data_IF_533244669513
#
_entry.id   IF_533244669513
#
_cell.length_a   1.000
_cell.length_b   1.000
_cell.length_c   1.000
_cell.angle_alpha   90.00
_cell.angle_beta   90.00
_cell.angle_gamma   90.00
#
_symmetry.space_group_name_H-M   'P 1'
#
loop_
_entity.id
_entity.type
_entity.pdbx_description
1 polymer ?
#
# COMPACT_ATOMS: atom_id res chain seq x y z
N UNK A 1 -16.71 -13.68 12.59
CA UNK A 1 -15.67 -12.95 13.29
C UNK A 1 -15.20 -12.04 12.33
N UNK A 2 -15.56 -11.66 11.70
CA UNK A 2 -15.26 -10.43 10.69
C UNK A 2 -14.26 -9.12 11.24
N UNK A 3 -14.99 -8.94 12.74
CA UNK A 3 -14.21 -7.73 13.31
C UNK A 3 -13.10 -8.05 13.30
N UNK A 4 -12.31 -9.23 13.97
CA UNK A 4 -10.34 -9.25 14.39
C UNK A 4 -9.85 -9.05 12.77
N UNK A 5 -10.43 -9.58 11.25
CA UNK A 5 -10.05 -9.45 10.32
C UNK A 5 -10.01 -7.91 10.06
N UNK A 6 -11.00 -7.16 9.96
CA UNK A 6 -10.76 -5.84 9.62
C UNK A 6 -10.01 -5.43 10.48
N UNK A 7 -9.84 -5.33 11.51
CA UNK A 7 -8.56 -4.61 12.90
C UNK A 7 -7.17 -4.77 12.07
N UNK A 8 -7.13 -6.12 11.57
CA UNK A 8 -5.58 -6.53 11.48
C UNK A 8 -5.58 -5.73 9.86
N UNK A 9 -6.23 -5.89 8.81
CA UNK A 9 -6.05 -5.58 8.00
C UNK A 9 -5.79 -3.40 8.15
N UNK A 10 -6.62 -2.97 8.91
CA UNK A 10 -6.87 -1.60 9.08
C UNK A 10 -5.44 -1.21 9.74
N UNK A 11 -4.59 -1.87 10.83
CA UNK A 11 -3.40 -2.18 11.22
C UNK A 11 -2.19 -2.25 10.57
N UNK A 12 -2.35 -3.28 9.63
CA UNK A 12 -1.51 -3.16 8.84
C UNK A 12 -1.41 -2.27 7.64
N UNK A 13 -2.61 -2.10 6.84
CA UNK A 13 -2.57 -0.75 6.66
C UNK A 13 -2.22 0.15 6.63
N UNK A 14 -2.28 0.82 8.10
CA UNK A 14 -1.13 2.02 8.92
C UNK A 14 -0.12 1.77 8.95
N UNK A 15 0.66 0.43 9.00
CA UNK A 15 2.17 -0.18 8.58
C UNK A 15 2.25 0.69 7.21
N UNK A 16 1.61 -0.20 6.17
CA UNK A 16 1.71 0.28 4.67
C UNK A 16 1.96 1.85 4.46
N UNK A 17 1.25 2.34 5.15
CA UNK A 17 1.24 4.27 5.07
C UNK A 17 2.14 4.62 5.25
N UNK A 18 2.75 4.12 6.69
CA UNK A 18 3.85 4.49 7.51
C UNK A 18 5.41 4.10 6.70
N UNK A 19 5.27 3.29 5.87
CA UNK A 19 6.18 2.86 5.45
C UNK A 19 6.26 3.68 4.31
N UNK A 20 5.30 3.88 3.21
CA UNK A 20 4.88 5.08 1.92
C UNK A 20 5.63 6.36 2.55
N UNK A 21 5.12 6.80 3.72
CA UNK A 21 5.65 8.26 4.50
C UNK A 21 7.16 8.05 4.43
N UNK A 22 7.90 7.40 5.07
CA UNK A 22 9.00 7.11 5.26
C UNK A 22 9.63 6.97 3.69
N UNK A 23 9.18 6.41 2.86
CA UNK A 23 9.66 6.57 1.36
C UNK A 23 9.20 7.52 0.69
N UNK A 24 8.29 8.43 0.92
CA UNK A 24 7.69 9.14 0.39
C UNK A 24 8.07 9.83 -1.13
N UNK A 25 9.81 9.70 -0.87
CA UNK A 25 10.14 10.68 -1.77
C UNK A 25 10.24 9.80 -3.43
N UNK A 26 10.40 8.39 -3.27
CA UNK A 26 10.38 7.69 -3.91
C UNK A 26 8.79 6.95 -4.62
N UNK A 27 8.26 6.99 -3.71
CA UNK A 27 6.63 6.64 -3.59
C UNK A 27 5.89 7.49 -4.59
N UNK A 28 6.20 8.75 -4.71
CA UNK A 28 5.70 9.99 -5.09
C UNK A 28 6.23 10.23 -6.44
N UNK A 29 7.51 10.19 -6.33
CA UNK A 29 8.13 10.36 -7.95
C UNK A 29 7.93 8.93 -8.68
N UNK A 30 8.22 7.59 -7.96
CA UNK A 30 8.21 6.59 -9.09
C UNK A 30 7.21 5.54 -8.97
N UNK A 31 6.78 5.73 -8.00
CA UNK A 31 5.91 4.72 -7.65
C UNK A 31 6.80 3.11 -6.80
N UNK A 32 6.18 2.76 -6.10
CA UNK A 32 6.37 1.85 -5.29
C UNK A 32 5.93 -0.03 -5.94
N UNK A 33 6.94 -0.87 -6.19
CA UNK A 33 6.30 -1.75 -6.85
C UNK A 33 5.68 -3.04 -5.35
N UNK A 34 4.41 -3.37 -5.80
CA UNK A 34 3.61 -4.04 -5.06
C UNK A 34 4.55 -5.13 -4.19
N UNK A 35 5.21 -6.01 -5.01
CA UNK A 35 5.99 -7.04 -4.46
C UNK A 35 7.54 -6.57 -4.11
N UNK A 36 7.66 -5.26 -4.37
CA UNK A 36 8.72 -4.84 -3.50
C UNK A 36 8.97 -4.16 -2.10
N UNK A 37 7.17 -3.57 -1.59
CA UNK A 37 6.77 -3.23 -0.59
C UNK A 37 5.97 -4.50 0.39
N UNK A 38 6.24 -5.54 -0.22
CA UNK A 38 5.74 -6.73 0.16
C UNK A 38 6.74 -7.30 1.05
N UNK A 39 7.80 -7.13 0.20
CA UNK A 39 9.04 -7.90 1.14
C UNK A 39 9.73 -6.74 2.10
N UNK A 40 9.36 -5.29 2.08
CA UNK A 40 9.68 -4.56 2.55
C UNK A 40 8.98 -4.22 3.80
N UNK A 41 7.69 -4.63 4.02
CA UNK A 41 6.92 -4.26 4.97
C UNK A 41 6.82 -5.90 5.80
N UNK A 42 7.10 -5.99 6.91
CA UNK A 42 6.86 -7.65 7.33
C UNK A 42 5.40 -7.77 8.41
N UNK A 43 4.42 -7.80 7.47
CA UNK A 43 3.06 -7.43 8.24
C UNK A 43 2.56 -9.21 7.68
N UNK A 44 3.56 -9.95 7.50
CA UNK A 44 2.79 -11.26 7.20
C UNK A 44 3.40 -11.38 5.86
N UNK A 45 2.35 -12.53 4.73
CA UNK A 45 2.52 -12.84 3.52
C UNK A 45 2.00 -11.99 2.65
N UNK A 46 2.69 -12.39 1.17
CA UNK A 46 1.60 -11.37 0.36
C UNK A 46 0.63 -11.22 0.28
N UNK A 47 -0.14 -12.31 0.78
CA UNK A 47 -2.03 -11.85 0.50
C UNK A 47 -2.44 -11.15 1.83
N UNK A 48 -1.38 -10.66 2.73
CA UNK A 48 -1.38 -9.94 4.12
C UNK A 48 -1.49 -8.55 3.50
N UNK A 49 -0.31 -8.48 2.43
CA UNK A 49 0.04 -6.77 2.05
C UNK A 49 -0.99 -6.61 0.96
N UNK A 50 -1.55 -7.63 0.08
CA UNK A 50 -2.45 -7.29 -0.94
C UNK A 50 -3.71 -6.78 -0.25
N UNK A 51 -4.35 -7.59 0.84
CA UNK A 51 -5.18 -6.97 1.47
C UNK A 51 -5.30 -5.49 2.30
N UNK A 52 -4.37 -5.59 2.97
CA UNK A 52 -3.60 -3.97 3.23
C UNK A 52 -3.88 -2.75 1.83
N UNK A 53 -3.24 -3.18 0.53
CA UNK A 53 -3.20 -2.50 0.31
C UNK A 53 -4.72 -2.26 -0.76
N UNK A 54 -5.26 -3.24 -0.56
CA UNK A 54 -6.53 -3.23 -1.24
C UNK A 54 -7.50 -2.19 -0.32
N UNK A 55 -7.37 -2.55 0.82
CA UNK A 55 -8.11 -1.30 1.66
C UNK A 55 -7.73 0.35 1.32
N UNK A 56 -6.38 0.29 1.31
CA UNK A 56 -5.65 1.70 0.86
C UNK A 56 -6.50 2.03 -0.01
N UNK A 57 -6.51 1.74 -1.41
CA UNK A 57 -6.90 1.77 -3.10
C UNK A 57 -8.71 2.08 -2.52
N UNK A 58 -9.13 1.47 -1.64
CA UNK A 58 -10.14 1.96 -1.24
C UNK A 58 -10.71 3.32 -1.02
N UNK A 59 -9.77 3.41 0.08
CA UNK A 59 -9.34 4.84 0.44
C UNK A 59 -8.97 5.99 -0.45
N UNK A 60 -8.44 5.44 -1.33
CA UNK A 60 -8.05 6.40 -2.85
C UNK A 60 -6.77 7.02 -1.91
N UNK A 61 -6.15 6.40 -1.27
CA UNK A 61 -4.59 6.62 -0.72
C UNK A 61 -3.71 5.81 -1.64
N UNK A 62 -4.39 5.36 -2.09
CA UNK A 62 -3.03 4.39 -3.75
C UNK A 62 -3.68 3.99 -4.24
N UNK A 63 -3.26 4.33 -5.24
CA UNK A 63 -4.01 3.30 -7.02
C UNK A 63 -2.43 2.37 -7.38
N UNK A 64 -3.32 1.20 -8.17
CA UNK A 64 -2.55 0.09 -8.24
C UNK A 64 -2.60 0.57 -9.75
N UNK A 65 -1.22 0.55 -10.57
CA UNK A 65 -0.97 0.57 -11.90
C UNK A 65 -0.69 -0.90 -12.21
N UNK A 66 -0.97 -1.45 -13.43
CA UNK A 66 -0.52 -2.85 -13.78
C UNK A 66 0.94 -2.41 -14.29
N UNK A 67 1.78 -3.40 -14.56
CA UNK A 67 2.85 -3.17 -15.30
C UNK A 67 2.82 -4.11 -15.88
N UNK A 68 3.46 -3.44 -17.57
CA UNK A 68 3.00 -4.36 -18.90
C UNK A 68 3.60 -5.37 -19.10
N UNK A 69 2.61 -6.29 -19.56
CA UNK A 69 3.47 -7.86 -20.23
C UNK A 69 4.18 -8.75 -19.13
N UNK A 70 4.20 -8.35 -17.60
CA UNK A 70 4.30 -9.43 -16.75
C UNK A 70 3.57 -10.39 -16.19
N UNK A 71 4.16 -11.63 -16.27
CA UNK A 71 3.52 -12.84 -15.54
C UNK A 71 4.57 -13.61 -14.29
N UNK A 72 3.92 -13.50 -13.10
CA UNK A 72 2.46 -12.89 -12.99
C UNK A 72 2.61 -11.79 -12.79
N UNK A 73 1.30 -10.98 -12.90
CA UNK A 73 0.90 -9.86 -12.95
C UNK A 73 1.48 -9.06 -11.62
N UNK A 74 2.36 -8.11 -12.30
CA UNK A 74 2.98 -7.01 -11.08
C UNK A 74 1.72 -5.69 -10.91
N UNK A 75 1.80 -5.09 -10.04
CA UNK A 75 1.46 -3.52 -10.01
C UNK A 75 2.53 -2.45 -9.05
N UNK A 76 2.04 -1.74 -9.74
CA UNK A 76 3.11 -0.44 -9.58
C UNK A 76 1.96 0.33 -8.20
N UNK A 77 2.48 0.88 -7.27
CA UNK A 77 1.40 1.80 -6.48
C UNK A 77 1.75 3.12 -6.61
N UNK A 78 1.46 4.03 -6.59
CA UNK A 78 0.83 5.44 -7.30
C UNK A 78 0.15 6.38 -5.66
N UNK A 79 0.48 7.25 -5.35
CA UNK A 79 -0.19 8.48 -4.73
C UNK A 79 -1.59 8.21 -5.27
N UNK A 80 -2.47 7.85 -4.56
CA UNK A 80 -4.10 7.87 -4.54
C UNK A 80 -4.58 9.64 -4.48
N UNK A 81 -5.26 10.00 -4.77
CA UNK A 81 -6.49 10.89 -4.38
C UNK A 81 -6.45 12.25 -3.01
N UNK A 82 -6.09 10.71 -2.19
CA UNK A 82 -6.06 11.35 -0.80
C UNK A 82 -5.11 11.46 -0.02
N UNK A 83 -3.93 10.97 -1.04
CA UNK A 83 -2.56 10.43 -0.21
C UNK A 83 -1.91 11.70 0.33
N UNK A 84 -2.32 12.78 -0.29
CA UNK A 84 -1.72 14.17 0.40
C UNK A 84 -1.94 14.18 1.64
N UNK A 85 -2.77 14.53 1.96
CA UNK A 85 -4.04 14.61 3.23
C UNK A 85 -3.52 13.59 4.48
N UNK A 86 -3.66 12.32 3.74
CA UNK A 86 -2.73 11.03 5.20
C UNK A 86 -1.14 11.36 5.51
N UNK A 87 -0.65 11.97 4.27
CA UNK A 87 1.00 12.19 4.52
C UNK A 87 0.90 12.77 5.47
N UNK A 88 0.29 13.96 5.53
CA UNK A 88 0.58 15.37 5.99
C UNK A 88 -0.15 15.37 7.73
N UNK A 89 -0.79 14.43 7.98
CA UNK A 89 -1.68 13.90 8.94
C UNK A 89 -0.15 12.96 9.97
N UNK A 90 0.84 12.34 9.10
CA UNK A 90 1.68 11.37 9.82
C UNK A 90 3.04 11.86 9.84
N UNK A 91 3.15 13.67 9.40
CA UNK A 91 3.87 14.46 9.69
C UNK A 91 4.43 15.07 11.49
#
# INVERSE_FOLDING_TARGET
MSDRKKVKIEQDANLVVSWLANNRAEFEERGINEGSLAGAVEIGGVEQVRAAIDRLENKEIVVRKPVALTSPPQFLLTPGRTWPAVRDKLV
#
